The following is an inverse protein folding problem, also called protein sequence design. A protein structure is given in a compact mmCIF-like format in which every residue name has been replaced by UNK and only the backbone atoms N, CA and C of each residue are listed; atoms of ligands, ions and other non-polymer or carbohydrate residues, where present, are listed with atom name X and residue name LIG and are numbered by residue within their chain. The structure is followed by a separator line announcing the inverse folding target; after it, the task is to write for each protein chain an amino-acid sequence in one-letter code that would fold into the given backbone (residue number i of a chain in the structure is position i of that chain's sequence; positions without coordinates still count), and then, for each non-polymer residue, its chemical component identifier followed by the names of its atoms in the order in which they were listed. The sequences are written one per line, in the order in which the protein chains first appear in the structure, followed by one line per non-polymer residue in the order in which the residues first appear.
data_IF_463495208587
#
_entry.id   IF_463495208587
#
_cell.length_a   1.000
_cell.length_b   1.000
_cell.length_c   1.000
_cell.angle_alpha   90.00
_cell.angle_beta   90.00
_cell.angle_gamma   90.00
#
_symmetry.space_group_name_H-M   'P 1'
#
loop_
_entity.id
_entity.type
_entity.pdbx_description
1 polymer ?
#
# COMPACT_ATOMS: atom_id res chain seq x y z
N UNK A 1 -14.68 -4.18 1.27
CA UNK A 1 -13.56 -3.69 1.39
C UNK A 1 -14.25 -2.36 2.20
N UNK A 2 -13.31 -1.88 3.18
CA UNK A 2 -13.39 -0.88 3.89
C UNK A 2 -12.63 0.36 3.47
N UNK A 3 -13.57 1.81 3.32
CA UNK A 3 -12.86 2.69 2.66
C UNK A 3 -11.29 3.07 3.28
N UNK A 4 -10.35 4.11 2.71
CA UNK A 4 -9.31 4.74 3.29
C UNK A 4 -9.38 5.39 4.12
N UNK A 5 -10.12 6.40 3.85
CA UNK A 5 -10.70 7.35 4.72
C UNK A 5 -11.17 6.59 6.22
N UNK A 6 -11.81 5.30 6.50
CA UNK A 6 -11.97 4.86 7.42
C UNK A 6 -11.09 4.56 8.92
N UNK A 7 -11.23 3.84 10.06
CA UNK A 7 -9.85 3.79 10.33
C UNK A 7 -9.37 3.38 10.43
N UNK A 8 -8.12 2.91 10.70
CA UNK A 8 -6.78 1.79 10.27
C UNK A 8 -6.19 1.26 11.72
N UNK A 9 -5.81 -0.13 11.72
CA UNK A 9 -5.29 -0.35 12.57
C UNK A 9 -3.35 -0.25 12.44
N UNK A 10 -2.72 0.21 11.31
CA UNK A 10 -1.80 0.31 10.75
C UNK A 10 -1.67 0.75 9.42
N UNK A 11 -0.41 0.89 9.08
CA UNK A 11 0.37 1.11 7.59
C UNK A 11 1.20 0.53 7.89
N UNK A 12 1.39 -0.60 6.13
CA UNK A 12 2.67 -1.36 5.96
C UNK A 12 3.02 -0.46 4.96
N UNK A 13 4.45 -0.54 5.13
CA UNK A 13 5.46 0.06 3.64
C UNK A 13 7.14 -1.07 3.42
N UNK A 14 6.99 -0.89 2.51
CA UNK A 14 8.57 -1.96 2.16
C UNK A 14 9.51 -0.83 1.63
N UNK A 15 11.10 -1.38 2.04
CA UNK A 15 12.18 -0.64 2.60
C UNK A 15 12.77 -0.57 0.79
N UNK A 16 13.35 0.47 0.66
CA UNK A 16 13.52 0.74 -1.06
C UNK A 16 15.08 0.57 -1.00
N UNK A 17 15.52 -0.44 -2.04
CA UNK A 17 16.76 -0.91 -1.67
C UNK A 17 17.44 -1.42 -3.69
N UNK A 18 16.68 -1.42 -4.49
CA UNK A 18 16.88 -1.76 -6.14
C UNK A 18 17.59 -0.69 -6.85
N UNK A 19 18.69 -0.86 -6.89
CA UNK A 19 19.48 0.48 -7.49
C UNK A 19 19.59 0.78 -8.92
N UNK A 20 18.54 -0.36 -9.78
CA UNK A 20 17.91 -0.36 -10.73
C UNK A 20 16.78 0.45 -11.20
N UNK A 21 16.23 1.27 -9.90
CA UNK A 21 14.93 1.86 -9.87
C UNK A 21 14.98 3.27 -8.97
N UNK A 22 16.02 2.78 -7.84
CA UNK A 22 15.99 4.16 -6.88
C UNK A 22 18.02 4.51 -6.91
N UNK A 23 17.71 5.72 -7.54
CA UNK A 23 19.76 6.26 -7.66
C UNK A 23 20.26 5.96 -6.40
N UNK A 24 21.82 5.87 -6.56
CA UNK A 24 22.87 6.03 -5.42
C UNK A 24 22.35 5.13 -4.54
N UNK A 25 22.14 3.62 -4.77
CA UNK A 25 21.65 2.26 -4.09
C UNK A 25 20.56 3.10 -3.08
N UNK A 26 19.86 3.75 -3.74
CA UNK A 26 18.59 4.15 -3.10
C UNK A 26 18.58 4.70 -1.82
N UNK A 27 20.01 5.43 -1.35
CA UNK A 27 19.80 5.82 -0.23
C UNK A 27 19.14 7.50 -0.31
N UNK A 28 18.77 8.12 -0.87
CA UNK A 28 17.89 9.07 -1.68
C UNK A 28 16.34 8.75 -0.74
N UNK A 29 15.87 7.56 -1.37
CA UNK A 29 14.75 7.36 -1.64
C UNK A 29 14.32 6.62 0.01
N UNK A 30 14.96 6.17 0.45
CA UNK A 30 15.82 5.46 1.61
C UNK A 30 15.00 6.56 2.96
N UNK A 31 15.82 7.59 2.53
CA UNK A 31 15.36 8.88 3.45
C UNK A 31 13.90 9.55 3.71
N UNK A 32 13.44 9.77 1.42
CA UNK A 32 11.84 9.80 1.57
C UNK A 32 11.00 8.97 2.26
N UNK A 33 11.36 7.46 2.21
CA UNK A 33 10.19 6.44 2.69
C UNK A 33 10.75 6.50 4.07
N UNK A 34 11.29 6.90 4.90
CA UNK A 34 11.60 7.38 6.42
C UNK A 34 10.99 8.08 6.71
N UNK A 35 10.89 9.61 6.00
CA UNK A 35 10.15 10.66 6.66
C UNK A 35 8.86 10.39 6.06
N UNK A 36 7.93 9.97 5.27
CA UNK A 36 6.83 9.34 5.10
C UNK A 36 6.19 8.45 6.03
N UNK A 37 7.52 7.60 6.21
CA UNK A 37 7.35 6.54 7.40
C UNK A 37 6.29 7.70 8.82
N UNK A 38 7.42 8.30 9.15
CA UNK A 38 7.51 9.18 10.17
C UNK A 38 6.25 10.28 10.36
N UNK A 39 5.79 10.34 9.48
CA UNK A 39 4.77 11.75 9.22
C UNK A 39 3.77 10.52 9.44
N UNK A 40 3.26 9.44 8.51
CA UNK A 40 2.30 8.21 9.26
C UNK A 40 2.30 8.27 10.76
N UNK A 41 3.39 7.74 11.07
CA UNK A 41 3.46 7.53 12.17
C UNK A 41 2.85 8.48 13.65
N UNK A 42 3.13 9.82 12.80
CA UNK A 42 2.06 10.62 13.95
C UNK A 42 0.55 10.46 13.61
N UNK A 43 0.06 9.84 13.12
CA UNK A 43 -1.75 9.57 13.13
C UNK A 43 -1.83 8.14 13.51
N UNK A 44 -1.02 6.88 13.13
CA UNK A 44 -1.20 5.56 13.22
C UNK A 44 -0.01 4.46 13.29
N UNK A 45 0.26 3.31 13.93
CA UNK A 45 1.28 2.68 13.83
C UNK A 45 1.58 2.14 12.14
N UNK A 46 3.16 2.09 12.14
CA UNK A 46 3.54 1.77 11.16
C UNK A 46 4.74 0.90 10.90
N UNK A 47 4.32 -0.43 10.00
CA UNK A 47 5.25 -1.55 9.86
C UNK A 47 5.94 -1.21 9.08
N UNK A 48 6.93 -1.40 8.94
CA UNK A 48 7.93 -1.33 7.07
C UNK A 48 8.52 -3.10 7.30
N UNK A 49 8.27 -3.88 6.03
CA UNK A 49 8.90 -4.76 5.63
C UNK A 49 10.29 -4.72 5.08
N UNK A 50 11.65 -4.76 5.25
CA UNK A 50 12.82 -5.08 4.99
C UNK A 50 13.38 -6.39 4.67
N UNK A 51 14.22 -6.35 3.47
CA UNK A 51 15.32 -7.50 3.25
C UNK A 51 16.23 -7.73 4.32
N UNK A 52 16.76 -8.52 4.46
CA UNK A 52 17.73 -8.85 5.75
C UNK A 52 19.02 -8.66 5.36
N UNK A 53 19.47 -8.25 4.56
CA UNK A 53 20.75 -7.23 3.84
C UNK A 53 20.50 -5.50 4.35
N UNK A 54 19.15 -5.46 4.48
CA UNK A 54 19.13 -3.77 4.72
C UNK A 54 18.28 -3.50 6.38
N UNK A 55 18.58 -4.82 6.60
CA UNK A 55 17.61 -4.73 8.06
C UNK A 55 18.33 -3.63 9.23
N UNK A 56 19.71 -3.84 9.48
CA UNK A 56 20.09 -2.78 10.13
C UNK A 56 20.34 -1.37 9.74
N UNK A 57 20.53 -1.12 8.13
CA UNK A 57 20.72 -0.26 7.72
C UNK A 57 18.90 0.79 8.04
N UNK A 58 17.32 0.00 7.79
CA UNK A 58 16.45 0.53 7.61
C UNK A 58 16.17 0.66 9.63
N UNK A 59 16.37 -0.14 10.22
CA UNK A 59 16.16 0.71 12.01
C UNK A 59 17.22 0.81 12.09
N UNK A 60 18.75 1.90 11.96
CA UNK A 60 19.08 3.15 12.37
C UNK A 60 18.59 4.03 11.73
N UNK A 61 17.86 4.11 10.25
CA UNK A 61 17.16 5.44 9.81
C UNK A 61 15.66 5.81 10.07
N UNK A 62 15.09 4.64 10.88
CA UNK A 62 13.48 4.49 10.78
C UNK A 62 13.65 4.77 12.10
N UNK A 63 12.32 5.77 12.73
CA UNK A 63 12.18 6.29 14.26
C UNK A 63 12.02 4.31 15.16
N UNK A 64 12.26 4.76 16.10
CA UNK A 64 12.35 3.40 17.23
C UNK A 64 10.97 2.92 17.02
N UNK A 65 10.15 3.29 17.28
CA UNK A 65 8.69 3.33 17.05
C UNK A 65 7.96 2.59 15.91
N UNK A 66 8.64 3.20 14.96
CA UNK A 66 8.15 1.90 13.85
C UNK A 66 8.74 0.30 14.10
N UNK A 67 8.00 -0.48 13.73
CA UNK A 67 8.09 -1.90 13.67
C UNK A 67 8.82 -2.41 12.19
N UNK A 68 9.83 -2.95 12.25
CA UNK A 68 10.37 -3.39 11.14
C UNK A 68 10.82 -4.81 11.14
N UNK A 69 10.43 -5.17 10.15
CA UNK A 69 10.24 -7.34 9.61
C UNK A 69 10.59 -7.10 8.47
N UNK A 70 11.25 -8.41 8.51
CA UNK A 70 12.12 -8.87 7.71
C UNK A 70 11.26 -9.44 6.45
N UNK A 71 10.93 -9.00 5.13
CA UNK A 71 10.22 -9.72 3.91
C UNK A 71 11.01 -8.82 3.09
N UNK A 72 11.85 -10.20 2.15
CA UNK A 72 12.41 -9.84 0.92
C UNK A 72 11.40 -9.67 -0.14
N UNK A 73 11.62 -8.71 -0.98
CA UNK A 73 10.97 -7.75 -2.12
C UNK A 73 11.46 -7.92 -3.88
N UNK A 74 10.98 -7.38 -4.26
CA UNK A 74 11.73 -7.34 -5.44
C UNK A 74 11.66 -5.54 -5.87
N UNK A 75 11.19 -4.85 -5.15
CA UNK A 75 11.28 -3.69 -5.03
C UNK A 75 9.99 -3.35 -3.65
N UNK A 76 9.50 -1.78 -3.96
CA UNK A 76 8.98 -1.56 -2.50
C UNK A 76 7.96 -0.89 -2.69
N UNK A 77 7.04 -1.48 -3.60
CA UNK A 77 5.72 -0.71 -3.84
C UNK A 77 4.52 -1.47 -3.37
N UNK A 78 4.54 -1.36 -2.04
CA UNK A 78 3.80 -2.09 -0.90
C UNK A 78 1.95 -2.08 -1.31
N UNK A 79 1.48 -1.09 -1.97
CA UNK A 79 -0.27 -0.96 -2.52
C UNK A 79 0.15 -2.41 -3.25
N UNK A 80 0.95 -2.16 -4.66
CA UNK A 80 0.74 -3.35 -5.34
C UNK A 80 0.89 -4.28 -5.60
N UNK A 81 1.70 -5.11 -4.89
CA UNK A 81 1.91 -6.21 -4.45
C UNK A 81 1.87 -6.78 -2.67
N UNK A 82 1.07 -6.12 -2.38
CA UNK A 82 0.70 -5.86 -0.85
C UNK A 82 -0.69 -6.53 -0.70
N UNK A 83 -1.13 -6.83 0.12
CA UNK A 83 -2.36 -7.41 0.38
C UNK A 83 -3.86 -6.22 0.31
N UNK A 84 -5.07 -6.49 -0.58
CA UNK A 84 -6.49 -5.41 -0.29
C UNK A 84 -6.58 -6.38 1.08
N UNK A 85 -6.90 -5.57 1.86
CA UNK A 85 -6.93 -5.93 3.04
C UNK A 85 -8.89 -5.80 2.98
N UNK A 86 -9.77 -6.47 3.57
CA UNK A 86 -11.23 -6.32 3.44
C UNK A 86 -11.81 -7.13 4.94
N UNK A 87 -12.68 -6.50 5.77
CA UNK A 87 -13.49 -7.21 6.70
C UNK A 87 -14.54 -7.90 6.39
N UNK A 88 -15.05 -9.21 7.04
CA UNK A 88 -16.30 -10.10 6.94
C UNK A 88 -16.82 -9.89 7.42
N UNK A 89 -18.10 -10.67 7.41
CA UNK A 89 -19.46 -9.80 7.96
C UNK A 89 -19.18 -10.22 9.63
N UNK A 90 -18.26 -11.08 10.18
CA UNK A 90 -18.16 -11.27 11.55
C UNK A 90 -17.40 -10.17 12.09
N UNK A 91 -16.74 -9.10 11.36
CA UNK A 91 -15.79 -8.54 11.65
C UNK A 91 -14.28 -8.26 11.60
N UNK A 92 -13.88 -9.74 11.05
CA UNK A 92 -12.43 -10.48 10.73
C UNK A 92 -11.80 -9.90 9.85
N UNK A 93 -10.20 -9.55 10.08
CA UNK A 93 -9.63 -8.79 8.98
C UNK A 93 -9.49 -9.99 8.15
N UNK A 94 -8.85 -10.24 6.75
CA UNK A 94 -8.99 -10.47 6.05
C UNK A 94 -8.48 -10.11 4.51
N UNK A 95 -6.95 -10.88 4.16
CA UNK A 95 -6.67 -10.47 2.75
C UNK A 95 -7.13 -10.86 1.66
N UNK A 96 -7.31 -10.50 0.44
CA UNK A 96 -7.13 -10.51 -1.04
C UNK A 96 -5.46 -10.72 -1.32
N UNK A 97 -5.03 -11.68 -2.09
CA UNK A 97 -3.70 -11.96 -2.44
C UNK A 97 -4.09 -11.87 -3.91
N UNK A 98 -3.50 -10.69 -4.62
CA UNK A 98 -3.77 -10.44 -6.55
C UNK A 98 -2.19 -11.30 -6.55
N UNK A 99 -2.58 -11.71 -8.13
CA UNK A 99 -1.26 -12.06 -8.74
C UNK A 99 -0.86 -10.72 -9.16
N UNK A 100 0.57 -10.46 -9.18
CA UNK A 100 1.22 -9.68 -9.33
C UNK A 100 2.05 -9.66 -10.67
N UNK A 101 2.35 -8.76 -11.72
CA UNK A 101 3.14 -9.17 -12.69
C UNK A 101 4.29 -7.94 -13.30
N UNK A 102 4.07 -6.48 -11.91
CA UNK A 102 5.21 -5.69 -12.15
C UNK A 102 4.14 -4.99 -13.29
N UNK A 103 2.97 -5.05 -13.27
CA UNK A 103 2.51 -4.12 -14.13
C UNK A 103 2.46 -4.26 -15.77
N UNK A 104 2.79 -5.32 -16.02
CA UNK A 104 2.25 -6.04 -17.56
C UNK A 104 3.11 -7.40 -17.64
N UNK A 105 3.68 -7.76 -17.22
CA UNK A 105 4.42 -9.28 -17.16
C UNK A 105 5.51 -9.02 -17.93
N UNK A 106 5.85 -10.18 -18.67
CA UNK A 106 6.99 -10.23 -19.90
C UNK A 106 6.94 -9.28 -21.28
N UNK A 107 5.75 -8.69 -21.39
CA UNK A 107 5.34 -8.23 -22.52
C UNK A 107 5.21 -6.77 -21.93
N UNK A 108 4.83 -5.95 -20.78
CA UNK A 108 4.80 -4.13 -20.64
C UNK A 108 4.99 -4.29 -19.58
N UNK A 109 5.70 -5.18 -18.62
CA UNK A 109 5.98 -5.19 -17.23
C UNK A 109 7.90 -4.06 -16.74
N UNK A 110 7.21 -3.51 -15.78
CA UNK A 110 8.78 -2.36 -15.21
C UNK A 110 9.86 -3.04 -15.14
N UNK A 111 9.42 -4.32 -14.37
CA UNK A 111 10.94 -5.06 -14.19
C UNK A 111 11.03 -6.75 -14.12
N UNK A 112 12.13 -7.54 -14.46
CA UNK A 112 11.71 -8.94 -14.24
C UNK A 112 13.06 -9.37 -13.73
N UNK A 113 12.92 -10.41 -12.61
CA UNK A 113 12.22 -10.89 -11.86
C UNK A 113 11.14 -9.75 -10.83
N UNK A 114 9.66 -10.42 -10.70
CA UNK A 114 8.76 -10.14 -9.65
C UNK A 114 8.22 -11.27 -8.69
N UNK A 115 8.86 -12.41 -8.62
CA UNK A 115 8.51 -13.03 -7.83
C UNK A 115 8.58 -12.65 -6.62
N UNK A 116 9.64 -12.87 -5.89
CA UNK A 116 9.19 -12.50 -4.44
C UNK A 116 8.52 -10.76 -3.63
N UNK A 117 7.70 -10.09 -5.07
CA UNK A 117 6.51 -9.03 -4.96
C UNK A 117 5.10 -9.70 -4.80
N UNK A 118 5.17 -10.77 -5.93
CA UNK A 118 4.06 -11.46 -5.82
C UNK A 118 3.76 -12.35 -4.46
N UNK A 119 4.61 -12.75 -4.13
CA UNK A 119 4.74 -13.63 -2.22
C UNK A 119 4.26 -12.05 -1.46
N UNK A 120 4.69 -11.00 -1.47
CA UNK A 120 4.48 -9.82 -0.50
C UNK A 120 3.39 -10.20 0.31
N UNK A 121 2.08 -10.20 -0.18
CA UNK A 121 1.12 -10.47 -0.21
C UNK A 121 0.34 -11.06 0.98
N UNK A 122 0.97 -12.28 0.90
CA UNK A 122 1.23 -13.44 1.71
C UNK A 122 1.96 -13.26 3.08
N UNK A 123 3.34 -12.89 2.90
CA UNK A 123 3.80 -12.89 4.33
C UNK A 123 3.54 -11.71 5.06
N UNK A 124 2.85 -10.68 4.23
CA UNK A 124 2.60 -9.75 5.73
C UNK A 124 0.89 -10.18 5.84
N UNK A 125 0.54 -11.47 5.19
CA UNK A 125 -1.02 -11.70 6.23
C UNK A 125 -0.21 -12.75 6.91
N UNK A 126 0.58 -13.41 6.87
CA UNK A 126 0.97 -14.70 7.87
C UNK A 126 1.67 -14.06 9.18
N UNK A 127 2.08 -12.88 9.00
CA UNK A 127 2.93 -11.65 10.04
C UNK A 127 1.94 -11.04 10.76
N UNK A 128 0.27 -10.77 10.38
CA UNK A 128 -0.73 -10.15 11.13
C UNK A 128 -1.69 -11.54 11.17
N UNK A 129 -1.69 -12.30 10.92
CA UNK A 129 -2.60 -13.44 10.93
C UNK A 129 -3.86 -13.70 10.56
N UNK A 130 -3.95 -12.60 9.79
CA UNK A 130 -5.10 -12.56 8.30
C UNK A 130 -5.10 -13.68 7.56
N UNK A 131 -6.56 -14.30 7.40
CA UNK A 131 -6.63 -15.39 6.45
C UNK A 131 -6.82 -14.98 5.08
N UNK A 132 -6.20 -15.43 4.10
CA UNK A 132 -5.21 -15.23 2.62
C UNK A 132 -6.51 -15.66 1.93
N UNK A 133 -7.01 -14.97 0.98
CA UNK A 133 -7.82 -14.94 -0.32
C UNK A 133 -6.92 -15.11 -1.98
N UNK A 134 -5.90 -16.29 -2.11
CA UNK A 134 -5.34 -15.63 -3.36
C UNK A 134 -6.17 -16.38 -4.50
N UNK A 135 -5.74 -15.17 -5.39
CA UNK A 135 -6.90 -15.79 -6.49
C UNK A 135 -5.72 -15.47 -8.06
N UNK A 136 -5.39 -16.13 -8.92
CA UNK A 136 -5.07 -16.07 -10.43
C UNK A 136 -5.33 -13.86 -11.07
N UNK A 137 -6.52 -13.78 -10.90
CA UNK A 137 -6.80 -13.02 -11.35
C UNK A 137 -5.05 -11.56 -10.82
N UNK A 138 -4.81 -10.86 -11.63
CA UNK A 138 -3.62 -9.47 -11.11
C UNK A 138 -4.65 -8.41 -11.27
N UNK A 139 -4.12 -7.81 -10.24
CA UNK A 139 -4.70 -6.23 -10.04
C UNK A 139 -3.76 -5.86 -9.12
N UNK A 140 -3.40 -4.11 -8.96
CA UNK A 140 -2.39 -3.78 -8.09
C UNK A 140 -3.90 -2.84 -7.49
N UNK A 141 -3.29 -2.53 -6.15
CA UNK A 141 -4.14 -2.04 -4.63
C UNK A 141 -4.44 -0.75 -5.33
N UNK A 142 -3.40 -0.17 -6.24
CA UNK A 142 -3.45 1.02 -6.90
C UNK A 142 -4.16 1.67 -7.98
N UNK A 143 -4.66 0.13 -8.80
CA UNK A 143 -5.63 0.18 -9.91
C UNK A 143 -6.80 0.04 -9.40
N UNK A 144 -7.27 0.49 -7.86
CA UNK A 144 -8.72 0.34 -7.49
C UNK A 144 -9.01 1.32 -6.14
N UNK A 145 -10.21 1.99 -5.80
CA UNK A 145 -10.20 3.02 -5.13
C UNK A 145 -11.27 2.55 -4.32
N UNK A 146 -12.10 2.70 -3.41
CA UNK A 146 -13.88 2.21 -2.98
C UNK A 146 -13.98 3.18 -1.60
N UNK A 147 -14.85 3.31 -2.02
CA UNK A 147 -15.58 4.03 -0.74
C UNK A 147 -16.50 3.51 0.71
N UNK A 148 -15.81 2.44 0.83
CA UNK A 148 -16.48 1.62 1.59
C UNK A 148 -17.75 0.97 2.13
N UNK A 149 -18.79 1.48 0.75
CA UNK A 149 -20.25 1.33 0.87
C UNK A 149 -20.25 1.29 -0.10
N UNK A 150 -19.77 0.12 -1.20
CA UNK A 150 -20.10 -0.61 -2.13
C UNK A 150 -19.74 -0.27 -3.76
N UNK A 151 -18.87 1.37 -3.29
CA UNK A 151 -18.82 1.76 -4.94
C UNK A 151 -16.83 1.58 -4.80
N UNK A 152 -16.59 1.66 -6.07
CA UNK A 152 -15.45 1.25 -6.48
C UNK A 152 -14.80 2.14 -7.79
N UNK A 153 -13.75 3.07 -7.88
CA UNK A 153 -13.37 3.82 -8.90
C UNK A 153 -12.09 2.62 -9.50
N UNK A 154 -12.08 2.84 -10.84
CA UNK A 154 -10.91 2.37 -11.86
C UNK A 154 -11.04 3.09 -12.94
N UNK A 155 -10.03 2.01 -13.94
CA UNK A 155 -9.73 2.84 -15.33
C UNK A 155 -9.48 2.03 -16.05
N UNK A 156 -10.29 2.23 -17.25
CA UNK A 156 -10.26 1.60 -18.37
C UNK A 156 -8.87 0.82 -19.17
N UNK A 157 -8.04 1.87 -19.00
CA UNK A 157 -6.54 1.97 -19.40
C UNK A 157 -5.32 0.89 -18.61
N UNK A 158 -6.32 0.75 -17.47
CA UNK A 158 -5.44 -0.46 -16.29
C UNK A 158 -6.38 -1.63 -16.57
N UNK A 159 -7.18 -1.90 -16.19
CA UNK A 159 -7.91 -3.07 -15.91
C UNK A 159 -8.59 -3.76 -17.37
N UNK A 160 -8.58 -2.86 -18.14
CA UNK A 160 -9.08 -3.57 -19.52
C UNK A 160 -7.66 -3.81 -20.23
N UNK A 161 -6.58 -3.39 -19.66
CA UNK A 161 -5.57 -3.61 -20.89
C UNK A 161 -5.09 -5.21 -20.68
N UNK A 162 -4.59 -6.04 -21.98
CA UNK A 162 -4.66 -7.27 -22.06
C UNK A 162 -3.12 -8.16 -21.50
N UNK A 163 -2.21 -7.11 -20.67
CA UNK A 163 -1.38 -7.52 -20.07
C UNK A 163 -1.54 -7.41 -18.65
N UNK A 164 -2.51 -7.66 -18.40
CA UNK A 164 -3.11 -8.23 -17.04
C UNK A 164 -3.86 -9.22 -16.73
N UNK A 165 -4.91 -9.17 -17.42
CA UNK A 165 -6.05 -10.69 -17.79
C UNK A 165 -6.66 -10.93 -19.14
N UNK A 166 -5.56 -10.73 -19.50
CA UNK A 166 -5.82 -11.11 -21.29
C UNK A 166 -6.88 -10.27 -21.77
N UNK A 167 -8.00 -11.05 -22.55
CA UNK A 167 -9.54 -10.34 -22.68
C UNK A 167 -10.23 -10.16 -22.02
N UNK A 168 -10.41 -10.31 -20.57
CA UNK A 168 -11.34 -9.82 -19.41
C UNK A 168 -12.07 -8.76 -20.12
N UNK A 169 -13.47 -9.19 -19.64
CA UNK A 169 -14.35 -8.29 -20.44
C UNK A 169 -14.64 -7.22 -19.04
N UNK A 170 -15.45 -5.92 -19.17
CA UNK A 170 -15.81 -5.26 -17.63
C UNK A 170 -16.84 -6.12 -16.76
N UNK A 171 -17.58 -7.05 -17.31
CA UNK A 171 -18.35 -7.56 -16.46
C UNK A 171 -18.00 -8.75 -15.37
N UNK A 172 -16.28 -9.78 -16.25
CA UNK A 172 -15.71 -10.20 -15.67
C UNK A 172 -15.17 -9.34 -14.59
N UNK A 173 -14.35 -8.22 -14.52
CA UNK A 173 -13.51 -7.34 -13.71
C UNK A 173 -14.60 -7.11 -12.86
N UNK A 174 -15.71 -6.57 -12.87
CA UNK A 174 -16.62 -6.20 -11.72
C UNK A 174 -17.41 -7.54 -11.25
N UNK A 175 -17.36 -8.96 -11.73
CA UNK A 175 -17.60 -9.94 -10.76
C UNK A 175 -16.07 -10.10 -10.18
N UNK A 176 -15.14 -10.28 -10.67
CA UNK A 176 -14.12 -10.44 -9.47
C UNK A 176 -14.01 -9.29 -8.55
N UNK A 177 -14.61 -8.28 -8.47
CA UNK A 177 -14.63 -6.78 -7.77
C UNK A 177 -15.61 -7.21 -6.89
N UNK A 178 -16.89 -7.44 -7.19
CA UNK A 178 -17.76 -7.68 -6.34
C UNK A 178 -17.36 -9.39 -5.31
N UNK A 179 -16.82 -10.04 -5.95
CA UNK A 179 -16.83 -11.35 -4.95
C UNK A 179 -15.66 -11.13 -4.06
N UNK A 180 -14.47 -10.37 -4.45
CA UNK A 180 -13.40 -10.62 -3.47
C UNK A 180 -13.57 -9.33 -2.54
N UNK A 181 -14.01 -8.36 -2.68
CA UNK A 181 -14.23 -6.40 -1.89
C UNK A 181 -15.62 -6.27 -2.06
N UNK A 182 -16.50 -6.91 -2.16
CA UNK A 182 -18.05 -6.95 -1.72
C UNK A 182 -18.67 -5.52 -2.22
N UNK A 183 -18.05 -4.96 -3.46
CA UNK A 183 -18.54 -3.82 -3.88
C UNK A 183 -19.54 -4.41 -5.05
N UNK A 184 -20.73 -3.09 -5.56
CA UNK A 184 -21.67 -3.35 -6.21
C UNK A 184 -21.99 -2.62 -7.40
N UNK A 185 -21.50 -1.58 -7.23
CA UNK A 185 -21.02 -0.41 -8.27
C UNK A 185 -19.26 -0.30 -8.34
N UNK A 186 -19.19 0.02 -9.73
CA UNK A 186 -17.48 0.70 -10.87
C UNK A 186 -17.74 1.67 -11.63
N UNK A 187 -17.45 2.75 -11.43
CA UNK A 187 -16.95 3.71 -11.72
C UNK A 187 -15.69 3.67 -12.76
N UNK A 188 -15.82 3.50 -13.77
CA UNK A 188 -14.59 3.33 -15.44
C UNK A 188 -14.16 4.61 -15.85
N UNK A 189 -13.36 5.47 -14.90
CA UNK A 189 -12.66 6.23 -15.55
C UNK A 189 -11.99 5.67 -16.91
N UNK A 190 -11.65 6.82 -17.99
CA UNK A 190 -10.67 6.10 -19.41
C UNK A 190 -9.15 6.21 -19.35
N UNK A 191 -8.61 6.65 -18.57
CA UNK A 191 -7.29 7.19 -18.81
C UNK A 191 -6.81 7.01 -17.29
N UNK A 192 -5.67 7.01 -16.77
CA UNK A 192 -4.94 7.50 -15.83
C UNK A 192 -4.32 8.64 -16.06
N UNK A 193 -3.29 9.07 -14.71
CA UNK A 193 -2.73 10.37 -15.29
C UNK A 193 -1.60 10.38 -16.49
N UNK A 194 -1.36 11.32 -16.97
CA UNK A 194 -0.57 11.27 -18.31
C UNK A 194 1.06 10.29 -18.16
N UNK A 195 1.25 9.71 -18.92
CA UNK A 195 2.69 9.25 -18.61
C UNK A 195 2.35 7.92 -17.66
N UNK A 196 1.30 7.55 -16.51
CA UNK A 196 1.77 6.82 -15.44
C UNK A 196 2.05 5.49 -16.40
N UNK A 197 3.49 4.98 -15.68
CA UNK A 197 3.94 3.93 -16.05
C UNK A 197 3.32 2.45 -15.52
N UNK A 198 2.52 2.57 -14.80
CA UNK A 198 1.80 1.56 -13.82
C UNK A 198 0.72 0.86 -14.81
N UNK A 199 0.54 1.75 -16.15
CA UNK A 199 -0.51 1.64 -17.00
C UNK A 199 -1.92 2.08 -16.83
N UNK A 200 -1.96 3.44 -15.55
CA UNK A 200 -3.35 3.98 -15.86
C UNK A 200 -3.84 3.55 -14.55
N UNK A 201 -3.20 3.65 -12.84
CA UNK A 201 -3.55 3.87 -12.24
C UNK A 201 -4.91 4.63 -11.90
N UNK A 202 -5.85 4.10 -11.10
CA UNK A 202 -6.27 5.36 -10.21
C UNK A 202 -6.13 6.13 -9.30
N UNK A 203 -5.60 5.89 -8.65
CA UNK A 203 -4.76 6.65 -7.30
C UNK A 203 -3.89 7.75 -7.56
N UNK A 204 -3.85 7.86 -8.83
CA UNK A 204 -3.08 9.01 -9.32
C UNK A 204 -3.94 9.88 -9.42
N UNK A 205 -4.92 9.48 -10.28
CA UNK A 205 -6.31 10.15 -11.32
C UNK A 205 -6.79 10.60 -9.81
N UNK A 206 -7.71 9.96 -9.08
CA UNK A 206 -8.63 9.83 -8.68
C UNK A 206 -8.58 9.00 -7.31
N UNK A 207 -9.42 10.02 -6.11
CA UNK A 207 -9.52 9.05 -4.86
C UNK A 207 -10.66 9.65 -4.41
N UNK A 208 -11.42 8.87 -3.40
CA UNK A 208 -12.56 8.69 -2.42
C UNK A 208 -11.90 9.85 -0.99
N UNK A 209 -12.54 11.05 -0.87
CA UNK A 209 -12.07 11.34 0.02
C UNK A 209 -13.67 11.52 1.52
N UNK A 210 -14.54 11.05 1.24
CA UNK A 210 -15.51 10.77 2.35
C UNK A 210 -16.78 10.50 1.09
N UNK A 211 -17.79 9.63 2.18
CA UNK A 211 -19.01 9.18 1.03
C UNK A 211 -19.14 10.08 0.05
N UNK A 212 -19.32 9.62 -0.91
CA UNK A 212 -19.86 10.61 -2.22
C UNK A 212 -19.14 11.76 -2.55
N UNK A 213 -17.96 11.91 -2.20
CA UNK A 213 -16.56 13.07 -2.48
C UNK A 213 -15.59 12.56 -2.98
N UNK A 214 -15.02 12.99 -4.31
CA UNK A 214 -13.53 12.26 -5.38
C UNK A 214 -12.83 13.46 -4.96
N UNK A 215 -11.97 13.60 -5.07
CA UNK A 215 -10.74 14.29 -5.17
C UNK A 215 -9.45 13.85 -6.60
N UNK A 216 -9.93 14.73 -7.59
CA UNK A 216 -9.47 14.38 -8.83
C UNK A 216 -8.53 15.18 -9.26
N UNK A 217 -7.79 14.69 -9.63
CA UNK A 217 -5.85 15.47 -10.28
C UNK A 217 -6.59 16.69 -11.55
N UNK A 218 -6.23 17.59 -11.46
CA UNK A 218 -6.95 18.92 -12.72
C UNK A 218 -5.44 19.64 -13.03
N UNK A 219 -5.89 19.95 -14.74
CA UNK A 219 -4.97 21.22 -14.83
C UNK A 219 -6.05 22.28 -15.99
N UNK A 220 -5.78 23.10 -15.50
CA UNK A 220 -6.50 24.08 -16.74
C UNK A 220 -5.67 24.34 -17.76
N UNK A 221 -3.89 23.95 -17.61
CA UNK A 221 -3.12 24.22 -19.21
C UNK A 221 -3.81 23.33 -20.31
N UNK A 222 -4.85 23.90 -21.13
CA UNK A 222 -5.14 22.69 -22.52
C UNK A 222 -3.91 22.09 -23.28
N UNK A 223 -2.91 23.04 -23.22
CA UNK A 223 -1.87 22.40 -24.10
C UNK A 223 -1.05 21.16 -23.22
N UNK A 224 -1.16 21.24 -21.67
CA UNK A 224 -0.76 19.78 -20.98
C UNK A 224 -1.70 18.38 -21.59
N UNK A 225 -1.19 17.40 -21.98
CA UNK A 225 -2.62 16.20 -22.52
C UNK A 225 -2.51 15.91 -21.29
N UNK A 226 -2.46 16.22 -19.87
CA UNK A 226 -3.57 15.86 -18.66
C UNK A 226 -4.64 16.37 -19.01
N UNK A 227 -4.82 17.78 -19.16
CA UNK A 227 -5.86 18.32 -19.86
C UNK A 227 -7.50 17.45 -20.04
N UNK A 228 -6.88 16.80 -21.43
CA UNK A 228 -8.09 15.22 -21.45
C UNK A 228 -8.48 15.07 -20.80
N UNK A 229 -7.38 14.21 -20.68
CA UNK A 229 -7.41 12.76 -19.33
C UNK A 229 -8.56 13.57 -18.29
N UNK A 230 -7.78 14.72 -17.40
CA UNK A 230 -9.05 15.18 -16.53
C UNK A 230 -10.27 15.45 -16.76
N UNK A 231 -10.68 16.06 -17.99
CA UNK A 231 -12.02 16.81 -18.75
C UNK A 231 -12.80 15.52 -18.25
N UNK A 232 -12.24 14.10 -19.22
CA UNK A 232 -12.76 12.47 -19.25
C UNK A 232 -13.75 12.23 -18.22
N UNK A 233 -12.27 12.47 -17.31
CA UNK A 233 -12.76 11.62 -15.98
C UNK A 233 -13.27 12.86 -14.87
N UNK A 234 -13.71 13.86 -15.16
CA UNK A 234 -14.62 14.75 -14.52
C UNK A 234 -16.32 14.55 -15.35
N UNK A 235 -16.43 14.24 -16.42
CA UNK A 235 -17.46 14.17 -16.95
C UNK A 235 -18.12 12.71 -16.70
N UNK A 236 -16.93 11.80 -16.73
CA UNK A 236 -17.44 10.81 -16.06
C UNK A 236 -18.09 10.45 -15.02
N UNK A 237 -17.23 11.17 -14.09
CA UNK A 237 -17.54 10.62 -12.60
C UNK A 237 -19.07 11.66 -12.24
N UNK A 238 -19.23 13.19 -12.99
CA UNK A 238 -20.64 13.87 -12.83
C UNK A 238 -21.82 13.40 -13.10
N UNK A 239 -21.14 11.97 -14.48
CA UNK A 239 -22.60 11.64 -14.59
C UNK A 239 -22.96 10.32 -13.95
N UNK A 240 -22.05 9.91 -13.34
CA UNK A 240 -21.90 8.90 -12.01
C UNK A 240 -22.43 8.91 -10.87
N UNK A 241 -23.21 7.42 -10.47
CA UNK A 241 -23.78 7.49 -9.20
C UNK A 241 -23.32 6.58 -8.40
N UNK A 242 -22.86 6.96 -7.17
CA UNK A 242 -22.47 5.66 -6.32
C UNK A 242 -23.40 4.43 -6.42
N UNK A 243 -23.00 3.46 -5.34
CA UNK A 243 -23.71 2.52 -4.98
C UNK A 243 -25.00 2.69 -3.91
N UNK A 244 -25.22 4.04 -3.42
CA UNK A 244 -26.09 4.23 -2.66
C UNK A 244 -26.74 5.31 -3.52
N UNK A 245 -26.74 5.21 -4.69
CA UNK A 245 -27.36 6.49 -5.55
C UNK A 245 -26.82 7.99 -5.31
N UNK A 246 -26.02 8.58 -4.57
CA UNK A 246 -25.48 9.76 -4.84
C UNK A 246 -24.79 9.99 -5.83
N UNK A 247 -24.85 11.64 -6.17
CA UNK A 247 -24.36 12.12 -7.17
C UNK A 247 -23.01 12.42 -6.50
N UNK A 248 -21.74 12.25 -6.66
CA UNK A 248 -20.52 12.51 -6.40
C UNK A 248 -20.39 14.22 -6.78
N UNK A 249 -19.83 14.50 -5.58
CA UNK A 249 -19.26 15.90 -5.44
C UNK A 249 -17.75 15.94 -5.64
N UNK A 250 -17.27 16.38 -7.06
CA UNK A 250 -15.58 16.43 -7.67
C UNK A 250 -15.34 17.38 -6.98
N UNK A 251 -13.78 17.26 -6.32
CA UNK A 251 -13.20 18.43 -5.54
C UNK A 251 -11.25 18.07 -6.80
N UNK A 252 -11.43 19.39 -7.30
CA UNK A 252 -10.42 19.32 -8.22
C UNK A 252 -9.18 19.84 -7.49
N UNK A 253 -7.80 18.78 -7.48
CA UNK A 253 -6.82 19.45 -7.29
C UNK A 253 -5.53 19.65 -7.94
N UNK A 254 -5.56 20.49 -7.89
CA UNK A 254 -4.23 21.05 -9.39
C UNK A 254 -3.32 20.25 -9.15
N UNK A 255 -2.63 19.65 -10.34
CA UNK A 255 -1.46 19.01 -10.56
C UNK A 255 -0.25 20.03 -10.53
N UNK A 256 1.13 19.59 -9.80
CA UNK A 256 1.61 19.99 -10.04
C UNK A 256 2.13 20.98 -11.39
N UNK A 257 3.26 21.78 -12.07
CA UNK A 257 3.37 21.72 -13.42
C UNK A 257 4.36 20.76 -13.72
N UNK A 258 4.76 20.49 -15.32
CA UNK A 258 5.41 19.17 -15.75
C UNK A 258 6.91 18.73 -15.34
N UNK A 259 6.95 17.89 -14.74
CA UNK A 259 8.40 17.82 -14.07
C UNK A 259 8.83 16.78 -14.70
N UNK A 260 10.27 16.66 -15.29
CA UNK A 260 11.55 15.97 -15.73
C UNK A 260 12.27 15.42 -14.90
N UNK A 261 12.71 14.64 -15.00
CA UNK A 261 13.98 13.61 -14.82
C UNK A 261 15.25 14.50 -15.26
N UNK A 262 16.08 15.18 -14.71
CA UNK A 262 17.49 15.09 -14.84
C UNK A 262 18.10 14.42 -15.44
N UNK A 263 19.74 15.13 -15.85
CA UNK A 263 20.84 14.33 -16.18
C UNK A 263 21.19 13.60 -14.95
N UNK A 264 21.50 14.34 -14.09
CA UNK A 264 22.26 14.03 -12.71
C UNK A 264 21.40 12.83 -12.53
N UNK A 265 20.21 12.77 -11.97
CA UNK A 265 18.94 11.74 -11.31
C UNK A 265 19.31 10.62 -12.36
N UNK A 266 18.92 10.77 -13.66
CA UNK A 266 18.51 9.52 -14.81
C UNK A 266 20.38 8.89 -14.74
N UNK A 267 21.68 9.56 -13.89
CA UNK A 267 22.99 8.86 -14.07
C UNK A 267 23.23 8.18 -12.79
N UNK A 268 22.54 8.22 -11.76
CA UNK A 268 22.62 7.88 -10.64
C UNK A 268 21.88 6.50 -10.63
N UNK A 269 21.41 5.94 -11.22
CA UNK A 269 19.97 5.04 -11.39
C UNK A 269 21.13 3.67 -12.37
N UNK A 270 20.75 2.67 -11.90
CA UNK A 270 21.97 1.77 -12.39
C UNK A 270 21.03 1.22 -13.88
N UNK A 271 21.88 0.79 -15.13
CA UNK A 271 21.02 0.74 -15.78
C UNK A 271 21.38 -1.04 -15.53
N UNK A 272 20.27 -1.88 -16.01
CA UNK A 272 19.97 -3.62 -15.56
C UNK A 272 19.40 -4.04 -16.84
N UNK A 273 19.54 -5.09 -17.14
CA UNK A 273 18.58 -5.91 -18.00
C UNK A 273 17.58 -6.61 -17.49
N UNK A 274 16.39 -6.31 -18.17
CA UNK A 274 15.05 -6.86 -17.55
C UNK A 274 14.38 -6.06 -16.85
N UNK A 275 15.00 -4.63 -16.59
CA UNK A 275 14.34 -2.98 -16.04
C UNK A 275 14.01 -2.17 -17.36
N UNK A 276 13.28 -1.35 -17.04
CA UNK A 276 12.51 0.19 -18.00
C UNK A 276 13.67 1.12 -17.69
N UNK A 277 14.55 1.71 -18.92
CA UNK A 277 15.72 2.01 -18.24
C UNK A 277 14.45 3.85 -18.21
N UNK A 278 15.29 4.39 -17.57
CA UNK A 278 15.08 6.15 -17.05
C UNK A 278 15.92 6.76 -17.76
N UNK A 279 15.52 7.82 -18.18
CA UNK A 279 16.62 9.19 -19.23
C UNK A 279 16.15 10.24 -18.98
N UNK A 280 17.35 10.82 -18.70
CA UNK A 280 17.19 12.33 -18.22
C UNK A 280 15.58 12.90 -19.56
N UNK A 281 15.38 13.79 -19.14
CA UNK A 281 14.28 14.41 -20.14
C UNK A 281 12.92 13.92 -19.97
N UNK A 282 12.67 12.84 -19.30
CA UNK A 282 11.67 11.74 -19.08
C UNK A 282 10.57 12.50 -18.21
N UNK A 283 9.17 13.13 -18.65
CA UNK A 283 8.54 13.43 -17.70
C UNK A 283 7.75 12.70 -16.98
N UNK A 284 8.22 12.87 -15.72
CA UNK A 284 7.84 12.23 -14.36
C UNK A 284 6.13 12.24 -14.16
N UNK A 285 5.60 11.41 -13.91
CA UNK A 285 3.96 11.39 -13.46
C UNK A 285 3.48 12.01 -11.99
N UNK A 286 3.44 13.07 -11.61
CA UNK A 286 3.43 13.93 -10.81
C UNK A 286 1.64 14.49 -10.29
N UNK A 287 1.46 14.08 -9.29
CA UNK A 287 0.14 14.20 -8.94
C UNK A 287 -0.43 13.98 -7.56
N UNK A 288 -0.30 15.33 -6.91
CA UNK A 288 -1.02 15.66 -5.68
C UNK A 288 -2.25 14.57 -4.86
N UNK A 289 -3.05 13.86 -5.83
CA UNK A 289 -3.76 13.05 -5.59
C UNK A 289 -3.44 11.49 -4.57
N UNK A 290 -2.44 11.38 -5.16
CA UNK A 290 -1.50 10.21 -4.47
C UNK A 290 -0.96 10.22 -3.70
N UNK A 291 -1.66 11.41 -2.66
CA UNK A 291 -1.72 11.01 -1.01
C UNK A 291 -1.82 9.98 -0.25
N UNK A 292 -1.57 9.74 1.29
CA UNK A 292 -2.06 8.65 1.93
C UNK A 292 -2.84 9.13 3.16
N UNK A 293 -3.90 8.75 3.38
CA UNK A 293 -4.99 8.91 4.42
C UNK A 293 -4.85 8.33 5.41
N UNK A 294 -3.98 8.82 6.66
CA UNK A 294 -3.75 8.08 8.00
C UNK A 294 -4.89 8.59 8.77
N UNK A 295 -5.11 7.68 10.06
CA UNK A 295 -6.14 7.86 10.78
C UNK A 295 -6.66 9.35 11.36
N UNK A 296 -5.13 10.74 11.65
CA UNK A 296 -4.79 11.58 12.23
C UNK A 296 -4.78 13.03 11.18
N UNK A 297 -3.88 12.09 10.22
CA UNK A 297 -3.27 12.75 9.00
C UNK A 297 -3.44 12.72 7.65
N UNK A 298 -3.31 13.50 6.56
CA UNK A 298 -2.94 12.95 5.52
C UNK A 298 -1.73 13.66 5.33
N UNK A 299 -0.87 12.57 4.60
CA UNK A 299 0.37 12.69 3.96
C UNK A 299 0.69 12.75 2.52
N UNK A 300 0.83 14.12 2.62
CA UNK A 300 0.38 14.37 0.98
C UNK A 300 1.99 14.78 -0.02
N UNK A 301 2.89 14.33 -0.53
CA UNK A 301 3.67 14.71 -1.44
C UNK A 301 4.11 16.19 -1.71
N UNK A 302 4.89 16.76 -1.57
CA UNK A 302 5.42 17.90 -2.34
C UNK A 302 6.69 18.07 -3.28
N UNK A 303 6.66 18.51 -4.55
CA UNK A 303 7.31 18.63 -5.25
C UNK A 303 7.13 19.89 -6.47
N UNK A 304 6.49 20.77 -6.32
CA UNK A 304 6.38 22.44 -6.58
C UNK A 304 6.31 23.53 -5.52
N UNK A 305 7.14 24.22 -4.96
CA UNK A 305 6.37 25.40 -4.21
C UNK A 305 5.52 25.96 -4.29
N UNK A 306 5.63 26.37 -5.60
CA UNK A 306 4.73 27.26 -6.70
C UNK A 306 2.96 26.60 -5.60
N UNK A 307 3.03 25.38 -6.15
CA UNK A 307 1.73 24.25 -6.40
C UNK A 307 1.23 23.88 -5.06
N UNK A 308 2.66 23.23 -4.15
CA UNK A 308 2.57 22.75 -2.79
C UNK A 308 1.68 22.95 -1.90
N UNK A 309 1.65 24.67 -1.79
CA UNK A 309 0.50 25.33 -0.71
C UNK A 309 -0.90 25.47 -1.03
N UNK A 310 -0.98 25.23 -2.54
CA UNK A 310 -2.32 25.44 -2.92
C UNK A 310 -3.26 23.70 -2.60
N UNK A 311 -2.24 22.86 -2.98
CA UNK A 311 -2.80 21.78 -2.56
C UNK A 311 -3.18 21.23 -1.51
N UNK A 312 -1.99 21.63 -0.66
CA UNK A 312 -2.37 21.30 0.70
C UNK A 312 -3.67 22.25 1.35
N UNK A 313 -3.87 23.70 0.78
CA UNK A 313 -5.10 23.56 1.41
C UNK A 313 -6.31 23.23 0.76
N UNK A 314 -6.52 22.81 -0.12
CA UNK A 314 -7.15 22.19 -0.89
C UNK A 314 -7.61 20.36 -0.04
N UNK A 315 -6.31 19.64 0.42
CA UNK A 315 -5.98 18.96 0.81
C UNK A 315 -7.01 19.23 2.50
N UNK A 316 -6.63 19.92 2.97
CA UNK A 316 -7.16 20.68 4.73
C UNK A 316 -8.74 21.05 4.71
N UNK A 317 -8.81 21.40 3.52
CA UNK A 317 -10.80 21.55 3.81
C UNK A 317 -11.42 20.30 3.19
N UNK A 318 -10.77 19.33 2.43
CA UNK A 318 -11.39 18.00 2.05
C UNK A 318 -11.45 16.95 3.79
N UNK A 319 -10.31 17.55 4.40
CA UNK A 319 -9.82 16.53 5.61
C UNK A 319 -9.55 17.68 7.06
N UNK A 320 -11.34 18.20 7.20
CA UNK A 320 -11.05 19.11 7.90
C UNK A 320 -10.42 18.62 9.65
N UNK A 321 -10.78 17.13 9.81
CA UNK A 321 -10.55 16.63 10.95
C UNK A 321 -9.01 15.77 11.24
N UNK A 322 -8.63 16.33 10.18
CA UNK A 322 -6.86 15.58 9.61
C UNK A 322 -5.74 16.51 9.59
N UNK A 323 -4.82 16.57 10.36
CA UNK A 323 -3.07 17.10 9.43
C UNK A 323 -2.72 17.13 8.38
N UNK A 324 -2.75 17.77 8.01
CA UNK A 324 -2.05 18.00 6.11
C UNK A 324 -0.68 17.47 6.37
N UNK A 325 0.23 16.88 6.20
CA UNK A 325 1.37 16.45 6.64
C UNK A 325 2.28 16.86 4.87
N UNK A 326 2.76 17.71 4.66
CA UNK A 326 3.95 17.42 3.01
C UNK A 326 5.00 16.95 3.54
N UNK A 327 5.53 16.15 2.51
CA UNK A 327 6.88 15.44 2.62
C UNK A 327 7.47 15.38 1.55
N UNK A 328 9.16 16.19 1.42
CA UNK A 328 9.21 15.70 0.03
C UNK A 328 10.01 14.70 -0.63
N UNK A 329 9.04 14.13 -1.70
CA UNK A 329 9.37 12.63 -2.15
C UNK A 329 9.36 12.85 -3.50
N UNK A 330 10.31 13.99 -4.42
CA UNK A 330 10.90 13.82 -5.97
C UNK A 330 11.82 12.32 -5.68
N UNK A 331 12.48 11.80 -4.89
CA UNK A 331 12.97 10.54 -4.59
C UNK A 331 12.01 9.56 -5.08
N UNK A 332 11.19 9.56 -4.69
CA UNK A 332 9.98 8.47 -4.99
C UNK A 332 9.37 8.56 -6.13
N UNK A 333 8.92 9.71 -6.54
CA UNK A 333 8.50 9.94 -8.06
C UNK A 333 9.50 9.49 -9.12
N UNK A 334 11.14 9.97 -8.47
CA UNK A 334 12.09 9.08 -10.02
C UNK A 334 11.42 7.65 -10.18
N UNK A 335 11.16 7.10 -9.02
CA UNK A 335 10.94 5.33 -8.92
C UNK A 335 9.47 5.29 -9.84
N UNK A 336 8.44 6.10 -10.40
CA UNK A 336 7.39 5.83 -10.96
C UNK A 336 6.07 6.15 -10.25
N UNK A 337 6.18 6.30 -8.93
CA UNK A 337 4.80 6.93 -8.52
C UNK A 337 5.04 7.57 -7.17
N UNK A 338 4.48 7.01 -6.10
CA UNK A 338 4.45 8.51 -4.82
C UNK A 338 4.04 7.86 -3.80
N UNK A 339 3.83 8.54 -2.35
CA UNK A 339 3.02 7.98 -1.14
C UNK A 339 2.08 6.91 -1.13
N UNK A 340 0.61 7.26 -1.80
CA UNK A 340 0.10 6.62 -1.91
C UNK A 340 0.73 4.76 -2.28
N UNK A 341 1.46 4.88 -3.39
CA UNK A 341 1.95 3.53 -3.85
C UNK A 341 2.85 2.95 -3.04
N UNK A 342 3.31 3.49 -2.12
CA UNK A 342 4.67 3.00 -1.21
C UNK A 342 4.05 2.63 0.17
N UNK A 343 2.34 2.19 0.47
CA UNK A 343 2.07 2.37 1.99
C UNK A 343 0.76 1.82 1.28
N UNK A 344 0.28 1.04 2.41
CA UNK A 344 -0.82 -0.13 2.71
C UNK A 344 -1.81 0.15 4.03
N UNK A 345 -2.87 0.58 3.68
CA UNK A 345 -3.58 0.40 4.76
C UNK A 345 -4.18 -0.71 5.47
N UNK A 346 -3.94 -0.35 6.70
CA UNK A 346 -4.72 -2.15 7.39
C UNK A 346 -5.60 -1.71 8.18
N UNK A 347 -7.31 -1.96 7.57
CA UNK A 347 -8.18 -1.60 8.54
C UNK A 347 -8.87 -1.86 9.58
N UNK A 348 -8.69 -1.02 10.83
CA UNK A 348 -9.23 -1.13 11.84
C UNK A 348 -10.28 -2.22 12.09
N UNK A 349 -10.70 -3.64 12.97
CA UNK A 349 -11.82 -4.08 13.28
C UNK A 349 -12.49 -4.16 14.26
N UNK A 350 -13.78 -3.98 14.14
CA UNK A 350 -14.48 -4.10 15.85
C UNK A 350 -13.93 -4.82 16.19
N UNK A 351 -13.50 -3.70 17.55
CA UNK A 351 -13.06 -5.53 18.89
C UNK A 351 -14.05 -6.08 18.81
N UNK A 352 -14.25 -7.13 18.89
CA UNK A 352 -15.27 -8.28 19.59
C UNK A 352 -14.48 -8.09 20.63
N UNK A 353 -14.81 -7.54 21.80
CA UNK A 353 -15.10 -7.88 23.06
C UNK A 353 -15.23 -9.06 23.33
N UNK A 354 -14.10 -10.00 23.28
CA UNK A 354 -14.30 -11.46 24.12
C UNK A 354 -14.48 -11.58 25.41
N UNK A 355 -15.77 -11.84 25.79
CA UNK A 355 -16.01 -12.47 27.36
C UNK A 355 -15.04 -12.84 27.36
N UNK A 356 -13.59 -12.76 28.27
CA UNK A 356 -13.01 -13.46 29.20
C UNK A 356 -13.86 -13.74 30.34
N UNK A 357 -14.71 -15.72 29.56
CA UNK A 357 -15.54 -16.23 30.32
C UNK A 357 -13.84 -16.47 31.63
N UNK A 358 -14.00 -15.68 32.44
CA UNK A 358 -13.27 -16.12 33.92
C UNK A 358 -13.57 -17.59 34.69
N UNK A 359 -13.08 -18.37 33.80
CA UNK A 359 -13.40 -19.59 34.57
C UNK A 359 -13.05 -19.79 35.66
N UNK A 360 -13.87 -20.17 36.94
CA UNK A 360 -13.58 -20.25 38.14
C UNK A 360 -12.47 -21.20 38.46
N UNK A 361 -11.33 -20.46 39.03
CA UNK A 361 -10.62 -21.67 39.30
C UNK A 361 -10.68 -23.20 39.82
N UNK A 362 -10.45 -23.62 39.15
CA UNK A 362 -10.62 -25.18 39.83
C UNK A 362 -9.85 -25.52 40.79
N UNK A 363 -10.35 -25.91 41.83
CA UNK A 363 -9.80 -26.07 43.18
C UNK A 363 -9.52 -27.59 43.23
N UNK A 364 -8.14 -27.40 42.38
CA UNK A 364 -7.84 -29.23 42.88
C UNK A 364 -7.10 -29.85 44.69
N UNK A 365 -7.84 -30.86 44.87
CA UNK A 365 -7.73 -31.38 46.46
C UNK A 365 -6.05 -31.98 46.48
N UNK A 366 -5.56 -30.92 47.32
CA UNK A 366 -4.25 -31.35 48.01
C UNK A 366 -4.13 -32.93 48.11
N UNK A 367 -3.28 -34.08 47.40
CA UNK A 367 -3.02 -35.11 47.57
C UNK A 367 -2.81 -35.82 49.02
N UNK A 368 -3.11 -36.45 49.83
CA UNK A 368 -3.14 -36.97 51.81
C UNK A 368 -1.86 -37.38 51.56
N UNK A 369 -1.31 -36.61 52.57
CA UNK A 369 0.17 -37.30 53.14
C UNK A 369 0.85 -38.72 53.02
N UNK A 370 1.30 -38.84 51.89
CA UNK A 370 2.21 -40.49 51.42
C UNK A 370 3.64 -40.20 52.25
N UNK A 371 3.87 -40.68 53.49
CA UNK A 371 4.83 -40.83 54.34
C UNK A 371 6.24 -41.73 53.31
N UNK A 372 6.88 -41.28 52.24
CA UNK A 372 7.82 -42.14 51.82
C UNK A 372 9.48 -42.37 52.70
N UNK A 373 9.39 -43.64 53.82
CA UNK A 373 10.55 -43.81 54.41
C UNK A 373 11.66 -44.34 53.41
N UNK A 374 13.04 -43.47 53.67
CA UNK A 374 13.53 -43.83 52.51
C UNK A 374 14.73 -44.70 53.62
N UNK A 375 14.91 -45.97 52.98
CA UNK A 375 15.48 -47.18 53.69
C UNK A 375 17.20 -46.66 53.52
N UNK A 376 18.15 -46.59 53.62
CA UNK A 376 19.43 -46.41 53.30
C UNK A 376 20.31 -47.33 53.45
N UNK A 377 20.64 -48.15 52.59
CA UNK A 377 21.56 -49.59 51.73
C UNK A 377 22.60 -49.13 52.35
N UNK A 378 23.85 -48.99 52.95
CA UNK A 378 25.24 -49.14 53.01
C UNK A 378 25.83 -50.21 51.55
N UNK A 379 26.44 -49.98 50.95
CA UNK A 379 26.65 -50.65 50.04
C UNK A 379 28.96 -50.57 50.68
N UNK A 380 29.74 -51.53 50.98
CA UNK A 380 30.92 -51.63 51.12
C UNK A 380 31.71 -51.42 49.67
N UNK A 381 33.08 -50.49 50.01
CA UNK A 381 33.46 -50.87 48.97
C UNK A 381 34.51 -52.13 48.85
N UNK A 382 35.30 -52.27 47.89
CA UNK A 382 36.41 -53.09 47.53
C UNK A 382 37.43 -52.29 46.33
N UNK A 383 38.45 -53.22 46.62
CA UNK A 383 40.02 -52.20 46.02
C UNK A 383 40.17 -52.44 44.61
N UNK A 384 40.95 -51.58 43.85
CA UNK A 384 41.09 -52.15 42.42
C UNK A 384 42.18 -53.36 42.18
N UNK A 385 42.67 -53.29 40.99
CA UNK A 385 44.36 -53.64 40.98
C UNK A 385 44.37 -52.41 39.78
N UNK A 386 45.67 -52.09 39.52
CA UNK A 386 46.51 -51.12 39.19
C UNK A 386 46.58 -52.07 37.71
N UNK A 387 46.89 -51.48 36.22
CA UNK A 387 48.08 -51.46 35.79
C UNK A 387 47.77 -50.51 34.31
#
# INVERSE_FOLDING_TARGET
MPAEYERHAGCWMLWPERPDNWREGAKPSQAAFAAVAAAIAQGEPVTVGVSAAQFQNARARLNPEIRVVEISSNDAWIRDCGPTFVIDAKGGRRGVDWTFNAWGGLQGGLYFPWDRDDEVAQKVLEIEGADRYRTSFVLEGGAIHVDGQGTCLTTEECLLNPNRNGNASRADVEAVLQRYLGVTTVIWLGKGIYLDETGGHIDELACFTGPGQVALTWTEDRKDPQYEISCDAYQRLRRARDARGRQLTIHKIHQPGPLYMTADEAAGIDVRAGSRPRRAGDRLPASYVNFYIANRCVVMPLYDKRWDAAAARSLKRLFPSRKVIGVATREVLLGGGNIHCITQQMPQTATVRRAVKTSRPVTVPRPANMSLRVQATRRRGRPGPAD
#
